data_IF_640979719504
#
_entry.id   IF_640979719504
#
_cell.length_a   1.000
_cell.length_b   1.000
_cell.length_c   1.000
_cell.angle_alpha   90.00
_cell.angle_beta   90.00
_cell.angle_gamma   90.00
#
_symmetry.space_group_name_H-M   'P 1'
#
loop_
_entity.id
_entity.type
_entity.pdbx_description
1 polymer ?
#
# COMPACT_ATOMS: atom_id res chain seq x y z
N UNK A 1 13.57 19.06 -22.79
CA UNK A 1 12.48 19.00 -21.89
C UNK A 1 11.71 17.54 -21.93
N UNK A 2 11.89 17.13 -21.32
CA UNK A 2 11.98 15.15 -21.24
C UNK A 2 10.20 15.16 -20.32
N UNK A 3 9.23 14.52 -21.12
CA UNK A 3 8.56 13.89 -20.42
C UNK A 3 8.76 13.19 -19.78
N UNK A 4 8.12 13.20 -18.53
CA UNK A 4 8.35 12.01 -17.69
C UNK A 4 7.39 11.35 -17.48
N UNK A 5 7.35 9.93 -18.40
CA UNK A 5 6.00 9.21 -18.34
C UNK A 5 5.66 8.01 -17.38
N UNK A 6 6.50 8.25 -16.79
CA UNK A 6 6.67 6.35 -15.99
C UNK A 6 6.87 6.20 -14.62
N UNK A 7 6.69 7.53 -13.71
CA UNK A 7 6.82 7.61 -12.22
C UNK A 7 5.38 8.38 -12.02
N UNK A 8 4.12 7.18 -11.56
CA UNK A 8 3.21 7.61 -11.17
C UNK A 8 3.34 8.65 -9.61
N UNK A 9 3.45 9.78 -9.28
CA UNK A 9 3.32 9.98 -7.87
C UNK A 9 2.03 10.40 -7.16
N UNK A 10 1.06 9.49 -6.37
CA UNK A 10 -0.25 9.52 -6.01
C UNK A 10 0.43 10.30 -4.60
N UNK A 11 -0.33 11.95 -4.96
CA UNK A 11 0.04 12.41 -3.52
C UNK A 11 -1.40 12.98 -3.20
N UNK A 12 -1.97 13.15 -1.84
CA UNK A 12 -3.09 12.85 -1.10
C UNK A 12 -4.19 13.99 -1.89
N UNK A 13 -4.29 14.30 -2.80
CA UNK A 13 -5.14 15.46 -3.76
C UNK A 13 -6.34 14.90 -3.71
N UNK A 14 -7.43 14.85 -3.46
CA UNK A 14 -8.50 14.29 -3.84
C UNK A 14 -9.29 14.67 -5.44
N UNK A 15 -8.73 14.06 -6.60
CA UNK A 15 -8.87 13.72 -7.63
C UNK A 15 -9.92 12.39 -7.76
N UNK A 16 -11.04 12.22 -7.83
CA UNK A 16 -11.66 11.43 -8.64
C UNK A 16 -11.84 11.19 -9.81
N UNK A 17 -11.47 10.58 -10.63
CA UNK A 17 -11.87 10.64 -12.23
C UNK A 17 -12.33 9.05 -12.08
N UNK A 18 -13.50 8.91 -11.87
CA UNK A 18 -13.92 7.63 -12.36
C UNK A 18 -15.03 7.81 -13.56
N UNK A 19 -14.75 8.06 -14.59
CA UNK A 19 -15.82 7.25 -15.52
C UNK A 19 -16.29 6.47 -16.46
N UNK A 20 -17.72 5.89 -15.75
CA UNK A 20 -17.70 4.37 -15.92
C UNK A 20 -17.81 4.00 -17.28
N UNK A 21 -16.89 3.28 -17.99
CA UNK A 21 -17.03 2.31 -18.77
C UNK A 21 -18.01 1.01 -19.11
N UNK A 22 -19.44 1.23 -19.50
CA UNK A 22 -20.40 0.14 -19.34
C UNK A 22 -20.10 -0.54 -21.10
N UNK A 23 -19.74 -1.34 -20.80
CA UNK A 23 -20.07 -2.93 -21.30
C UNK A 23 -19.12 -4.09 -21.05
N UNK A 24 -19.82 -4.66 -20.85
CA UNK A 24 -19.73 -6.26 -20.27
C UNK A 24 -20.35 -7.26 -20.79
N UNK A 25 -19.86 -7.92 -21.49
CA UNK A 25 -20.41 -9.30 -22.51
C UNK A 25 -20.60 -10.37 -21.49
N UNK A 26 -21.60 -10.95 -21.09
CA UNK A 26 -22.15 -11.80 -20.39
C UNK A 26 -21.47 -13.18 -20.82
N UNK A 27 -20.67 -13.53 -20.71
CA UNK A 27 -20.41 -15.02 -20.97
C UNK A 27 -18.87 -15.72 -20.51
N UNK A 28 -18.33 -16.07 -18.77
CA UNK A 28 -17.92 -16.72 -18.74
C UNK A 28 -18.27 -17.35 -17.57
N UNK A 29 -19.56 -18.36 -17.71
CA UNK A 29 -19.65 -18.95 -16.82
C UNK A 29 -18.47 -19.82 -16.27
N UNK A 30 -17.72 -19.87 -14.86
CA UNK A 30 -16.78 -20.85 -14.24
C UNK A 30 -17.59 -22.05 -13.62
N UNK A 31 -17.13 -23.47 -13.73
CA UNK A 31 -17.37 -24.35 -13.11
C UNK A 31 -17.22 -24.36 -11.57
N UNK A 32 -18.42 -25.34 -11.28
CA UNK A 32 -18.41 -25.81 -9.64
C UNK A 32 -17.08 -26.72 -9.21
N UNK A 33 -16.37 -26.40 -8.44
CA UNK A 33 -14.77 -27.85 -7.82
C UNK A 33 -15.57 -28.40 -6.95
N UNK A 34 -16.69 -29.30 -7.99
CA UNK A 34 -16.57 -30.92 -7.11
C UNK A 34 -16.86 -31.98 -7.75
N UNK A 35 -15.64 -31.99 -8.45
CA UNK A 35 -15.52 -33.28 -9.39
C UNK A 35 -14.32 -34.11 -9.20
N UNK A 36 -14.08 -35.36 -8.38
CA UNK A 36 -12.87 -35.79 -7.96
C UNK A 36 -13.03 -36.97 -8.41
N UNK A 37 -12.80 -37.93 -9.12
CA UNK A 37 -13.02 -39.33 -9.39
C UNK A 37 -10.95 -39.71 -9.82
N UNK A 38 -10.71 -40.73 -8.96
CA UNK A 38 -9.41 -41.33 -9.32
C UNK A 38 -9.27 -42.30 -10.54
N UNK A 39 -8.36 -42.75 -11.07
CA UNK A 39 -7.53 -43.86 -11.50
C UNK A 39 -6.22 -44.25 -12.25
N UNK A 40 -5.62 -44.48 -11.83
CA UNK A 40 -4.21 -45.06 -11.15
C UNK A 40 -3.28 -45.27 -12.47
N UNK A 41 -1.36 -45.55 -12.31
CA UNK A 41 0.10 -46.05 -12.33
C UNK A 41 -0.01 -46.25 -14.24
N UNK A 42 1.45 -46.63 -14.35
CA UNK A 42 2.82 -46.63 -13.19
C UNK A 42 3.85 -46.57 -14.35
N UNK A 43 5.04 -45.78 -13.84
CA UNK A 43 6.58 -46.24 -13.84
C UNK A 43 7.45 -46.27 -15.07
N UNK A 44 8.10 -45.44 -15.25
CA UNK A 44 9.75 -45.22 -15.37
C UNK A 44 10.30 -45.54 -16.19
N UNK A 45 12.01 -45.36 -16.36
CA UNK A 45 13.16 -44.93 -15.35
C UNK A 45 13.88 -43.43 -15.73
N UNK A 46 14.65 -43.18 -14.29
CA UNK A 46 15.97 -42.27 -14.36
C UNK A 46 16.93 -42.22 -15.65
N UNK A 47 17.69 -40.94 -16.05
CA UNK A 47 19.43 -41.44 -16.16
C UNK A 47 19.59 -40.23 -15.37
N UNK A 48 21.33 -40.12 -15.03
CA UNK A 48 22.05 -39.41 -14.58
C UNK A 48 23.34 -38.62 -15.58
N UNK A 49 23.28 -37.48 -14.67
CA UNK A 49 24.77 -37.02 -15.64
C UNK A 49 24.37 -35.32 -15.38
N UNK A 50 25.34 -34.24 -14.96
CA UNK A 50 26.10 -34.58 -14.36
C UNK A 50 27.05 -32.95 -13.85
N UNK A 51 27.51 -32.85 -12.87
CA UNK A 51 28.17 -31.76 -12.44
C UNK A 51 29.09 -31.03 -13.14
N UNK A 52 29.02 -29.48 -13.29
CA UNK A 52 29.61 -28.82 -13.82
C UNK A 52 29.94 -27.51 -13.42
N UNK A 53 30.76 -27.23 -12.39
CA UNK A 53 31.31 -26.25 -11.21
C UNK A 53 31.65 -25.03 -12.12
N UNK A 54 31.08 -23.62 -12.28
CA UNK A 54 31.54 -22.96 -13.06
C UNK A 54 31.23 -21.28 -11.82
N UNK A 55 32.36 -21.01 -11.23
CA UNK A 55 32.60 -19.37 -10.71
C UNK A 55 31.56 -19.20 -10.02
N UNK A 56 31.73 -18.45 -8.82
CA UNK A 56 31.12 -17.58 -7.99
C UNK A 56 31.64 -15.90 -8.46
N UNK A 57 30.54 -15.86 -9.49
CA UNK A 57 30.28 -14.28 -9.33
C UNK A 57 29.16 -13.70 -8.66
N UNK A 58 30.07 -12.91 -7.13
CA UNK A 58 28.59 -12.74 -6.05
C UNK A 58 27.67 -11.69 -7.09
N UNK A 59 26.63 -12.22 -8.30
CA UNK A 59 26.11 -11.33 -8.72
C UNK A 59 25.05 -11.20 -7.43
N UNK A 60 24.94 -10.08 -6.42
CA UNK A 60 23.72 -9.85 -5.69
C UNK A 60 22.55 -9.81 -6.68
N UNK A 61 21.50 -10.76 -7.36
CA UNK A 61 21.02 -10.35 -8.30
C UNK A 61 19.67 -9.39 -7.90
N UNK A 62 19.78 -8.21 -8.09
CA UNK A 62 19.02 -7.20 -8.26
C UNK A 62 17.80 -7.70 -8.62
N UNK A 63 16.67 -7.96 -8.00
CA UNK A 63 15.71 -8.78 -8.28
C UNK A 63 14.58 -7.57 -8.72
N UNK A 64 14.86 -8.21 -10.46
CA UNK A 64 13.95 -7.60 -11.65
C UNK A 64 12.45 -7.57 -11.44
N UNK A 65 11.91 -6.70 -11.18
CA UNK A 65 10.20 -6.87 -11.44
C UNK A 65 9.63 -5.81 -12.45
N UNK A 66 8.48 -5.83 -12.82
CA UNK A 66 7.50 -4.86 -13.99
C UNK A 66 7.44 -3.51 -13.22
N UNK A 67 6.91 -3.65 -11.68
CA UNK A 67 6.24 -2.54 -11.27
C UNK A 67 6.70 -2.71 -9.73
N UNK A 68 7.36 -1.56 -9.22
CA UNK A 68 7.52 -1.53 -8.01
C UNK A 68 6.87 -0.26 -7.86
N UNK A 69 6.28 -0.65 -6.39
CA UNK A 69 4.93 0.10 -5.65
C UNK A 69 5.77 0.48 -4.34
N UNK A 70 6.18 1.86 -4.26
CA UNK A 70 6.80 2.51 -2.96
C UNK A 70 6.03 2.85 -1.98
N UNK A 71 5.61 1.97 -0.99
CA UNK A 71 4.36 2.57 0.25
C UNK A 71 3.70 1.61 0.29
N UNK A 72 3.29 1.46 1.58
CA UNK A 72 2.03 0.04 1.71
C UNK A 72 1.05 0.67 2.30
N UNK A 73 0.67 2.08 2.29
CA UNK A 73 -0.50 2.58 2.93
C UNK A 73 -1.68 2.22 1.98
N UNK A 74 -2.93 3.11 2.55
CA UNK A 74 -3.85 2.95 1.33
C UNK A 74 -3.73 2.83 -0.24
N UNK A 75 -3.06 3.48 -0.94
CA UNK A 75 -2.94 3.68 -2.17
C UNK A 75 -2.12 2.97 -2.68
N UNK A 76 -1.11 2.60 -1.85
CA UNK A 76 0.22 1.20 -2.22
C UNK A 76 -0.76 0.01 -2.71
N UNK A 77 -1.66 -0.27 -1.53
CA UNK A 77 -2.70 -1.55 -1.15
C UNK A 77 -3.50 -1.53 -2.50
N UNK A 78 -3.99 -0.14 -2.63
CA UNK A 78 -5.07 -0.48 -3.75
C UNK A 78 -4.60 -0.59 -5.32
N UNK A 79 -3.27 -0.21 -5.24
CA UNK A 79 -2.67 -0.12 -6.69
C UNK A 79 -1.87 -1.55 -6.94
N UNK A 80 -1.36 -2.19 -5.58
CA UNK A 80 -0.77 -3.78 -6.00
C UNK A 80 -2.55 -4.51 -6.24
N UNK A 81 -3.37 -4.41 -5.43
CA UNK A 81 -4.65 -5.18 -6.06
C UNK A 81 -5.23 -4.41 -7.62
N UNK A 82 -4.97 -3.43 -8.28
CA UNK A 82 -4.94 -3.36 -9.47
C UNK A 82 -4.05 -3.69 -10.24
N UNK A 83 -2.66 -3.99 -10.22
CA UNK A 83 -1.70 -4.36 -10.59
C UNK A 83 -1.90 -5.90 -10.43
N UNK A 84 -2.50 -6.75 -9.60
CA UNK A 84 -2.69 -8.08 -9.98
C UNK A 84 -4.04 -8.07 -10.69
N UNK A 85 -5.19 -7.70 -10.72
CA UNK A 85 -5.58 -7.59 -11.39
C UNK A 85 -5.94 -7.28 -13.28
N UNK A 86 -4.64 -6.72 -13.17
CA UNK A 86 -3.94 -6.51 -14.53
C UNK A 86 -3.23 -8.00 -15.07
N UNK A 87 -2.62 -8.52 -14.34
CA UNK A 87 -1.74 -9.50 -14.37
C UNK A 87 0.00 -8.67 -14.56
N UNK A 88 0.57 -7.71 -13.91
CA UNK A 88 1.49 -7.05 -13.82
C UNK A 88 2.10 -7.52 -12.97
N UNK A 89 3.50 -8.14 -13.23
CA UNK A 89 4.37 -8.64 -12.27
C UNK A 89 4.65 -7.33 -11.15
N UNK A 90 4.59 -7.35 -9.88
CA UNK A 90 4.94 -6.13 -9.44
C UNK A 90 5.37 -6.80 -7.80
N UNK A 91 6.31 -5.89 -7.04
CA UNK A 91 6.69 -5.89 -5.51
C UNK A 91 6.01 -4.70 -4.87
N UNK A 92 5.78 -4.69 -3.80
CA UNK A 92 5.40 -3.57 -2.88
C UNK A 92 6.12 -3.14 -1.88
N UNK A 93 6.99 -2.91 -1.81
CA UNK A 93 7.65 -2.13 0.13
C UNK A 93 7.22 -1.35 0.37
N UNK A 94 7.15 -1.39 1.55
CA UNK A 94 6.86 -0.28 2.46
C UNK A 94 6.21 -1.19 3.86
N UNK A 95 5.80 -0.32 5.03
CA UNK A 95 5.65 -1.04 5.95
C UNK A 95 4.00 -0.52 6.00
N UNK A 96 3.21 -2.31 5.78
CA UNK A 96 1.73 -2.41 5.97
C UNK A 96 0.84 -1.29 6.85
N UNK A 97 -0.05 0.13 6.18
CA UNK A 97 -0.77 1.19 6.96
C UNK A 97 0.21 1.45 8.33
N UNK A 98 1.87 1.55 7.91
CA UNK A 98 2.80 2.06 9.23
C UNK A 98 2.35 3.59 9.55
N UNK A 99 2.12 4.58 8.73
CA UNK A 99 1.56 5.63 8.92
C UNK A 99 -0.11 5.49 9.72
N UNK A 100 -0.44 4.73 9.29
CA UNK A 100 -2.21 4.72 10.62
C UNK A 100 -2.09 4.16 11.46
N UNK A 101 -1.21 3.13 11.98
CA UNK A 101 -0.47 3.02 12.90
C UNK A 101 0.32 3.44 14.16
N UNK A 102 1.05 4.46 13.46
CA UNK A 102 1.96 5.02 14.31
C UNK A 102 1.91 6.92 14.30
N UNK A 103 1.12 7.39 13.39
CA UNK A 103 0.88 8.85 13.39
C UNK A 103 -0.81 9.49 13.13
N UNK A 104 -2.01 8.09 13.39
CA UNK A 104 -3.17 8.60 13.52
C UNK A 104 -3.24 8.59 14.96
N UNK A 105 -4.39 9.09 15.70
CA UNK A 105 -4.64 8.63 16.98
C UNK A 105 -5.75 7.47 17.18
N UNK A 106 -5.44 7.35 18.55
CA UNK A 106 -6.39 6.00 19.03
C UNK A 106 -7.77 7.10 19.03
N UNK A 107 -8.85 6.24 18.80
CA UNK A 107 -10.08 6.39 18.82
C UNK A 107 -10.58 7.73 18.09
N UNK A 108 -9.68 7.93 16.89
CA UNK A 108 -9.98 8.70 15.79
C UNK A 108 -11.05 7.94 14.83
N UNK A 109 -11.90 8.58 14.07
CA UNK A 109 -12.97 8.53 13.57
C UNK A 109 -12.49 8.95 11.84
N UNK A 110 -12.60 8.29 11.15
CA UNK A 110 -12.50 8.82 9.76
C UNK A 110 -14.08 10.08 9.45
N UNK A 111 -13.61 10.90 8.46
CA UNK A 111 -14.55 11.79 7.68
C UNK A 111 -15.20 10.72 6.73
N UNK A 112 -14.39 9.83 6.00
CA UNK A 112 -15.05 9.13 4.69
C UNK A 112 -15.53 8.14 5.38
N UNK A 113 -17.18 7.94 4.61
CA UNK A 113 -17.88 6.71 4.96
C UNK A 113 -17.89 5.36 4.47
N UNK A 114 -18.14 4.31 4.42
CA UNK A 114 -18.40 2.75 3.73
C UNK A 114 -17.57 3.13 2.16
N UNK A 115 -18.16 4.40 1.35
CA UNK A 115 -17.59 4.43 -0.08
C UNK A 115 -16.08 4.47 -0.43
N UNK A 116 -15.29 4.81 0.52
CA UNK A 116 -13.96 4.91 0.32
C UNK A 116 -13.06 3.82 0.72
N UNK A 117 -12.91 2.92 0.01
CA UNK A 117 -12.58 1.57 0.19
C UNK A 117 -11.59 1.69 -0.71
N UNK A 118 -10.48 0.71 -0.59
CA UNK A 118 -9.42 0.02 -1.22
C UNK A 118 -9.19 -0.52 -2.36
N UNK A 119 -10.74 -1.11 -2.74
CA UNK A 119 -10.52 -2.34 -4.04
C UNK A 119 -10.87 -1.15 -5.16
N UNK A 120 -10.43 -1.27 -6.11
CA UNK A 120 -10.19 -0.21 -7.74
C UNK A 120 -11.67 -1.32 -8.28
N UNK A 121 -12.03 -2.39 -8.11
CA UNK A 121 -12.85 -2.92 -9.17
C UNK A 121 -14.23 -2.83 -8.13
N UNK A 122 -14.12 -2.58 -6.72
CA UNK A 122 -15.36 -2.76 -5.90
C UNK A 122 -15.80 -4.06 -5.53
N UNK A 123 -15.01 -4.83 -5.59
CA UNK A 123 -15.37 -5.82 -4.80
C UNK A 123 -15.50 -6.48 -3.62
N UNK A 124 -13.90 -6.22 -2.96
CA UNK A 124 -13.76 -6.11 -1.25
C UNK A 124 -13.76 -4.50 -1.20
N UNK A 125 -14.95 -4.33 -0.59
CA UNK A 125 -15.32 -2.84 -0.25
C UNK A 125 -15.43 -2.53 1.21
N UNK A 126 -15.71 -1.75 1.77
CA UNK A 126 -16.08 -1.75 3.04
C UNK A 126 -17.40 -1.85 3.14
N UNK A 127 -18.09 -1.79 2.77
CA UNK A 127 -19.66 -2.50 2.52
C UNK A 127 -19.52 -4.31 3.04
N UNK A 128 -18.71 -4.40 2.35
CA UNK A 128 -18.72 -5.75 1.66
C UNK A 128 -17.90 -6.75 3.19
N UNK A 129 -16.74 -6.07 3.66
CA UNK A 129 -16.23 -6.64 4.96
C UNK A 129 -16.86 -6.09 6.04
N UNK A 130 -18.29 -4.94 5.84
CA UNK A 130 -19.07 -4.56 6.90
C UNK A 130 -20.14 -6.18 7.20
N UNK A 131 -20.96 -6.36 5.66
CA UNK A 131 -21.84 -7.77 5.66
C UNK A 131 -21.21 -8.85 6.11
N UNK A 132 -20.24 -8.86 6.12
CA UNK A 132 -19.33 -9.87 6.31
C UNK A 132 -19.27 -10.34 8.05
N UNK A 133 -19.57 -8.81 8.65
CA UNK A 133 -19.84 -9.38 10.14
C UNK A 133 -21.01 -9.38 10.07
N UNK A 134 -22.01 -9.20 9.30
CA UNK A 134 -23.46 -9.44 9.73
C UNK A 134 -23.96 -7.94 10.23
N UNK A 135 -23.33 -6.96 9.65
CA UNK A 135 -23.78 -5.13 10.45
C UNK A 135 -24.19 -4.41 8.61
N UNK A 136 -24.69 -3.36 9.01
CA UNK A 136 -24.73 -2.41 8.30
C UNK A 136 -24.00 -1.01 8.27
N UNK A 137 -23.79 -0.62 7.20
CA UNK A 137 -22.92 1.00 6.80
C UNK A 137 -23.12 1.58 7.80
N UNK A 138 -24.11 2.09 8.35
CA UNK A 138 -24.83 2.62 9.26
C UNK A 138 -24.74 2.71 10.58
N UNK A 139 -24.05 1.13 11.39
CA UNK A 139 -23.90 0.78 12.63
C UNK A 139 -22.44 0.95 12.63
N UNK A 140 -21.92 1.10 11.43
CA UNK A 140 -20.55 1.21 11.61
C UNK A 140 -19.83 2.52 11.17
N UNK A 141 -20.71 3.46 10.97
CA UNK A 141 -20.47 5.10 10.57
C UNK A 141 -20.47 5.66 11.83
N UNK A 142 -19.76 6.72 11.99
CA UNK A 142 -18.20 7.21 11.32
C UNK A 142 -17.17 6.22 11.54
N UNK A 143 -16.19 5.65 10.69
CA UNK A 143 -15.65 4.57 10.55
C UNK A 143 -15.10 4.95 11.98
N UNK A 144 -14.29 4.06 12.55
CA UNK A 144 -13.12 4.59 13.84
C UNK A 144 -11.78 3.96 12.81
N UNK A 145 -10.87 4.57 13.14
CA UNK A 145 -9.46 4.23 12.71
C UNK A 145 -9.28 2.80 12.74
N UNK A 146 -9.38 2.00 14.11
CA UNK A 146 -9.62 0.26 14.38
C UNK A 146 -10.42 -0.73 13.72
N UNK A 147 -11.39 -0.23 13.41
CA UNK A 147 -12.37 -0.46 12.21
C UNK A 147 -11.72 -0.57 10.64
N UNK A 148 -11.23 0.59 10.25
CA UNK A 148 -10.87 0.67 9.22
C UNK A 148 -9.19 -0.18 8.47
N UNK A 149 -8.75 -0.02 9.94
CA UNK A 149 -7.52 -0.88 9.82
C UNK A 149 -7.57 -2.18 9.78
N UNK A 150 -8.79 -2.57 10.55
CA UNK A 150 -9.18 -4.46 9.86
C UNK A 150 -9.77 -4.67 9.06
N UNK A 151 -10.64 -3.74 8.62
CA UNK A 151 -10.73 -3.64 6.64
C UNK A 151 -9.43 -3.71 5.77
N UNK A 152 -8.56 -2.68 6.09
CA UNK A 152 -7.51 -2.70 5.40
C UNK A 152 -6.49 -4.03 5.55
N UNK A 153 -6.53 -4.73 6.73
CA UNK A 153 -6.02 -6.28 7.17
C UNK A 153 -6.71 -7.12 6.21
N UNK A 154 -8.27 -7.38 6.38
CA UNK A 154 -8.98 -8.20 5.61
C UNK A 154 -8.70 -8.21 4.64
N UNK A 155 -8.63 -6.69 3.95
CA UNK A 155 -8.74 -6.53 2.19
C UNK A 155 -7.13 -7.11 1.61
N UNK A 156 -6.21 -7.00 2.25
CA UNK A 156 -4.64 -7.40 2.15
C UNK A 156 -4.51 -8.88 2.41
N UNK A 157 -5.66 -9.76 2.79
CA UNK A 157 -5.62 -10.97 2.74
C UNK A 157 -6.63 -11.69 1.72
N UNK A 158 -7.45 -11.10 1.58
CA UNK A 158 -8.37 -11.92 0.40
C UNK A 158 -7.85 -11.39 -1.06
N UNK A 159 -6.64 -10.28 -0.67
CA UNK A 159 -6.28 -9.75 -2.44
C UNK A 159 -4.70 -10.22 -2.22
N UNK A 160 -4.36 -11.36 -1.44
CA UNK A 160 -3.07 -11.79 -1.47
C UNK A 160 -2.15 -10.83 -1.69
N UNK A 161 -2.20 -9.72 -1.10
CA UNK A 161 -0.68 -9.23 -0.95
C UNK A 161 0.15 -8.79 -0.18
N UNK A 162 1.18 -8.97 -0.71
CA UNK A 162 2.53 -9.62 1.24
C UNK A 162 3.69 -8.35 0.44
N UNK A 163 3.44 -7.33 1.31
CA UNK A 163 4.28 -6.14 1.57
C UNK A 163 5.52 -6.68 1.95
N UNK A 164 7.05 -6.23 1.04
CA UNK A 164 8.36 -6.18 2.01
C UNK A 164 8.28 -5.30 2.79
N UNK A 165 8.16 -5.50 4.08
CA UNK A 165 8.03 -4.04 5.33
C UNK A 165 9.27 -3.71 5.36
N UNK A 166 9.70 -2.89 4.31
CA UNK A 166 11.27 -2.39 4.57
C UNK A 166 11.04 -0.74 4.11
N UNK A 167 11.76 0.16 3.96
CA UNK A 167 12.14 1.20 3.44
C UNK A 167 12.75 1.58 2.32
N UNK A 168 11.99 2.18 1.07
CA UNK A 168 13.51 2.37 -0.09
C UNK A 168 13.51 3.90 0.65
N UNK A 169 14.86 4.11 0.42
CA UNK A 169 15.91 4.68 1.00
C UNK A 169 16.45 5.91 0.14
N UNK A 170 16.30 4.86 -1.46
CA UNK A 170 16.96 5.71 -2.89
C UNK A 170 16.11 5.37 -3.96
N UNK A 171 15.85 6.33 -4.86
CA UNK A 171 15.83 5.70 -6.07
C UNK A 171 16.22 6.38 -6.95
N UNK A 172 16.96 5.67 -7.79
CA UNK A 172 17.74 6.41 -9.37
C UNK A 172 16.82 6.04 -10.63
N UNK A 173 16.94 6.66 -11.73
CA UNK A 173 16.74 5.98 -12.85
C UNK A 173 17.89 5.98 -13.78
N UNK A 174 17.87 4.52 -14.06
CA UNK A 174 19.18 4.11 -14.73
C UNK A 174 19.24 4.46 -16.68
N UNK A 175 20.45 4.51 -17.09
CA UNK A 175 20.34 4.49 -18.31
C UNK A 175 19.58 3.94 -19.86
N UNK A 176 19.51 2.49 -18.53
CA UNK A 176 18.41 1.65 -20.03
C UNK A 176 16.73 1.65 -20.11
N UNK A 177 16.28 2.91 -19.05
CA UNK A 177 15.52 3.56 -19.22
C UNK A 177 14.56 2.96 -17.71
N UNK A 178 15.19 2.04 -16.89
CA UNK A 178 14.95 1.69 -15.89
C UNK A 178 15.33 2.40 -14.33
N UNK A 179 14.23 1.89 -13.43
CA UNK A 179 14.50 2.38 -11.92
C UNK A 179 15.50 1.74 -10.96
N UNK A 180 16.49 2.05 -10.37
CA UNK A 180 16.95 1.18 -9.19
C UNK A 180 16.92 1.60 -8.00
N UNK A 181 16.51 0.73 -7.52
CA UNK A 181 16.02 1.12 -5.80
C UNK A 181 16.44 0.46 -5.08
N UNK A 182 16.87 1.26 -3.42
CA UNK A 182 17.60 0.59 -2.07
C UNK A 182 16.95 0.46 -1.62
N UNK A 183 16.81 -0.54 -0.51
CA UNK A 183 16.10 -0.82 0.59
C UNK A 183 16.95 -0.34 1.94
N UNK A 184 16.16 0.04 2.60
CA UNK A 184 16.87 0.39 3.99
C UNK A 184 17.92 -1.32 4.47
N UNK A 185 17.30 -2.55 4.28
CA UNK A 185 18.78 -3.18 4.40
C UNK A 185 19.88 -3.40 3.73
N UNK A 186 19.73 -2.31 2.78
CA UNK A 186 20.87 -2.46 1.30
C UNK A 186 20.60 -3.07 0.62
N UNK A 187 19.27 -4.08 0.41
CA UNK A 187 18.80 -5.00 -0.86
C UNK A 187 18.50 -3.78 -1.76
N UNK A 188 18.47 -4.48 -3.05
CA UNK A 188 18.48 -3.61 -4.44
C UNK A 188 17.37 -4.63 -5.37
N UNK A 189 16.74 -3.30 -6.01
CA UNK A 189 15.57 -3.60 -6.77
C UNK A 189 15.53 -2.86 -8.24
N UNK A 190 15.38 -3.66 -9.41
CA UNK A 190 15.29 -3.13 -10.37
C UNK A 190 13.85 -3.18 -10.67
N UNK A 191 13.47 -2.15 -11.32
CA UNK A 191 11.76 -2.06 -11.95
C UNK A 191 12.01 -1.43 -13.33
N UNK A 192 10.80 -1.88 -13.74
CA UNK A 192 10.55 -1.10 -15.45
C UNK A 192 9.50 0.20 -15.32
N UNK A 193 9.47 0.24 -13.97
CA UNK A 193 8.12 1.30 -13.73
C UNK A 193 7.35 0.98 -11.67
N UNK A 194 7.50 3.00 -11.31
CA UNK A 194 7.70 3.03 -10.45
C UNK A 194 6.06 3.78 -9.95
N UNK A 195 5.62 3.38 -9.43
CA UNK A 195 4.52 4.27 -8.26
C UNK A 195 5.13 4.33 -7.28
N UNK A 196 5.29 5.70 -6.76
CA UNK A 196 5.44 6.58 -5.56
C UNK A 196 4.09 6.99 -4.77
N UNK A 197 4.10 6.16 -3.33
CA UNK A 197 2.89 5.92 -2.66
C UNK A 197 3.39 6.10 -1.51
N UNK A 198 4.28 6.88 -1.11
CA UNK A 198 4.73 7.08 0.43
C UNK A 198 3.80 7.98 1.47
N UNK A 199 2.71 8.52 0.61
CA UNK A 199 1.74 9.20 1.43
C UNK A 199 2.39 10.87 1.67
N UNK A 200 2.37 12.10 2.71
CA UNK A 200 2.58 12.79 3.59
C UNK A 200 3.13 12.94 4.92
N UNK A 201 3.13 11.29 5.77
CA UNK A 201 4.00 11.43 6.79
C UNK A 201 5.65 11.80 6.76
N UNK A 202 6.03 11.91 5.41
CA UNK A 202 7.67 12.18 5.21
C UNK A 202 7.61 13.23 5.29
N UNK A 203 6.98 14.12 5.19
CA UNK A 203 7.10 16.08 4.75
C UNK A 203 6.23 16.77 5.41
N UNK A 204 6.77 16.78 6.60
CA UNK A 204 6.06 17.71 8.10
C UNK A 204 6.68 19.04 7.81
N UNK A 205 5.78 20.28 7.77
CA UNK A 205 5.68 21.40 7.91
C UNK A 205 5.87 22.38 9.01
N UNK A 206 6.67 22.22 9.93
CA UNK A 206 7.01 23.57 10.66
C UNK A 206 7.12 24.32 9.97
N UNK A 207 6.58 25.85 9.92
CA UNK A 207 7.26 27.44 9.57
C UNK A 207 8.26 28.18 10.63
N UNK A 208 9.38 27.81 10.02
CA UNK A 208 10.48 28.84 10.61
C UNK A 208 10.33 29.99 11.60
N UNK A 209 9.64 30.48 11.03
CA UNK A 209 8.92 31.67 11.83
C UNK A 209 8.15 31.44 12.95
N UNK A 210 7.07 30.38 13.21
CA UNK A 210 6.66 29.87 14.15
C UNK A 210 7.45 29.25 15.13
N UNK A 211 8.55 28.37 14.87
CA UNK A 211 9.62 27.90 15.87
C UNK A 211 10.37 28.78 16.13
N UNK A 212 10.67 29.64 15.83
CA UNK A 212 11.21 30.39 16.13
C UNK A 212 10.83 31.36 17.12
N UNK A 213 9.56 31.45 17.59
CA UNK A 213 8.64 31.84 18.61
C UNK A 213 8.00 31.23 19.82
N UNK A 214 8.20 29.84 19.26
CA UNK A 214 7.84 28.96 20.25
C UNK A 214 8.56 28.66 21.08
N UNK A 215 8.49 27.93 22.38
CA UNK A 215 8.91 27.78 23.73
C UNK A 215 9.59 26.27 22.99
N UNK A 216 10.77 26.09 23.40
CA UNK A 216 11.49 24.35 23.47
C UNK A 216 10.32 23.63 23.98
N UNK A 217 10.14 22.38 23.73
CA UNK A 217 9.42 21.34 24.25
C UNK A 217 7.98 21.74 24.63
N UNK A 218 6.97 23.05 23.88
CA UNK A 218 5.95 23.26 24.23
C UNK A 218 5.07 23.63 22.81
N UNK A 219 5.90 22.96 21.76
CA UNK A 219 4.93 22.34 20.94
C UNK A 219 5.68 21.59 19.45
N UNK A 220 4.38 20.72 18.94
CA UNK A 220 4.98 19.54 18.30
C UNK A 220 4.14 19.69 17.00
N UNK A 221 4.25 19.14 16.06
CA UNK A 221 3.80 19.04 14.92
C UNK A 221 2.49 17.64 14.96
N UNK A 222 1.22 18.32 13.96
CA UNK A 222 -0.19 16.85 14.52
C UNK A 222 0.28 15.95 14.56
N UNK A 223 0.90 15.53 12.93
CA UNK A 223 1.63 13.77 13.02
C UNK A 223 2.18 13.08 13.72
N UNK A 224 3.51 14.05 14.87
CA UNK A 224 3.85 13.68 15.88
C UNK A 224 2.47 13.22 17.32
N UNK A 225 1.89 14.02 17.40
CA UNK A 225 1.17 14.52 18.35
C UNK A 225 -0.07 13.61 18.34
N UNK A 226 0.15 12.45 18.38
CA UNK A 226 -0.83 11.26 19.06
C UNK A 226 -1.83 11.08 20.30
N UNK A 227 -0.86 11.30 20.80
CA UNK A 227 -1.10 10.95 22.72
C UNK A 227 -1.51 12.06 22.98
N UNK A 228 -2.93 11.73 23.52
CA UNK A 228 -3.14 13.47 24.15
C UNK A 228 -3.49 13.81 25.59
N UNK A 229 -3.31 12.33 26.48
CA UNK A 229 -3.20 12.09 28.02
C UNK A 229 -2.31 13.74 28.49
N UNK A 230 -1.25 14.17 27.76
CA UNK A 230 0.05 14.92 28.53
C UNK A 230 -0.69 16.46 28.31
N UNK A 231 -1.99 16.74 27.40
CA UNK A 231 -2.15 17.77 27.46
C UNK A 231 -4.08 17.96 28.14
N UNK A 232 -3.96 17.01 29.41
CA UNK A 232 -5.43 17.01 30.06
C UNK A 232 -5.06 18.50 30.98
N UNK A 233 -5.96 18.69 31.43
CA UNK A 233 -5.59 20.24 31.76
C UNK A 233 -5.16 20.87 31.54
N UNK A 234 -4.35 21.20 30.37
CA UNK A 234 -3.79 22.24 29.73
C UNK A 234 -4.51 23.08 28.68
N UNK A 235 -4.14 24.62 28.84
CA UNK A 235 -4.33 25.07 27.45
C UNK A 235 -3.49 24.94 26.46
N UNK A 236 -4.04 24.17 25.05
CA UNK A 236 -3.66 23.71 24.17
C UNK A 236 -4.21 25.03 22.53
N UNK A 237 -2.78 25.54 22.27
CA UNK A 237 -3.06 26.30 20.79
C UNK A 237 -2.65 25.65 19.55
N UNK A 238 -3.81 25.11 18.91
CA UNK A 238 -3.77 24.65 17.74
C UNK A 238 -3.67 25.68 16.53
N UNK A 239 -2.19 25.51 15.85
CA UNK A 239 -2.11 26.23 14.36
C UNK A 239 -2.35 25.63 13.32
N UNK A 240 -3.83 26.20 12.39
CA UNK A 240 -4.40 25.77 11.11
C UNK A 240 -5.06 25.32 11.54
N UNK A 241 -5.96 25.32 10.00
CA UNK A 241 -7.69 25.54 9.82
C UNK A 241 -8.00 24.38 8.93
N UNK A 242 -7.05 23.55 8.49
CA UNK A 242 -7.56 22.49 7.63
C UNK A 242 -7.30 20.96 8.52
N UNK A 243 -7.63 20.00 7.75
CA UNK A 243 -7.81 18.82 8.41
C UNK A 243 -6.34 18.38 8.46
N UNK A 244 -5.54 17.92 9.73
CA UNK A 244 -4.22 17.58 9.68
C UNK A 244 -4.25 16.18 10.55
#
# INVERSE_FOLDING_TARGET
MIRVSRVMVIDGGVHALATPNTDADPACRLADPRDTRLAPGATGPARHGQLERGSEDTLISARSVDLLIIGAGPYGLAMAACAADLSIDHKIVGEPMGFWHRHMPAGMLLRSTCDWHLDPVAVDTIVEYTAGQERKPKEVEPLSRSFYLGYAAWFQRRKCIQPTAELVTRLDATPDRRFHAVLSSGDEITARRVVVAVGFGAFPHVPASLAAILPEGRYGHTRDEVEFERFAGKRVLTIGGRQS
#
